data_IF_941362009532
#
_entry.id   IF_941362009532
#
_cell.length_a   1.000
_cell.length_b   1.000
_cell.length_c   1.000
_cell.angle_alpha   90.00
_cell.angle_beta   90.00
_cell.angle_gamma   90.00
#
_symmetry.space_group_name_H-M   'P 1'
#
loop_
_entity.id
_entity.type
_entity.pdbx_description
1 polymer ?
#
# COMPACT_ATOMS: atom_id res chain seq x y z
N UNK A 1 -5.40 -26.77 0.80
CA UNK A 1 -5.99 -26.91 2.07
C UNK A 1 -7.60 -27.37 1.95
N UNK A 2 -8.35 -27.50 0.65
CA UNK A 2 -9.85 -27.91 0.96
C UNK A 2 -9.85 -29.53 1.22
N UNK A 3 -8.73 -29.97 1.10
CA UNK A 3 -8.53 -31.67 0.85
C UNK A 3 -7.94 -31.66 2.67
N UNK A 4 -6.76 -31.06 3.08
CA UNK A 4 -6.61 -31.08 4.48
C UNK A 4 -7.57 -31.01 5.40
N UNK A 5 -8.54 -30.17 4.98
CA UNK A 5 -10.16 -29.99 5.90
C UNK A 5 -10.81 -31.33 5.55
N UNK A 6 -10.72 -31.72 4.40
CA UNK A 6 -11.67 -33.06 4.62
C UNK A 6 -11.37 -34.51 4.79
N UNK A 7 -10.08 -34.40 4.61
CA UNK A 7 -9.52 -35.76 5.36
C UNK A 7 -8.46 -35.46 6.75
N UNK A 8 -7.75 -34.76 6.76
CA UNK A 8 -7.71 -34.23 8.65
C UNK A 8 -8.34 -33.53 9.43
N UNK A 9 -9.90 -33.18 9.23
CA UNK A 9 -10.62 -32.19 9.68
C UNK A 9 -9.28 -31.08 10.58
N UNK A 10 -8.13 -30.44 9.87
CA UNK A 10 -7.47 -29.46 9.61
C UNK A 10 -8.48 -28.17 8.49
N UNK A 11 -8.67 -27.01 9.50
CA UNK A 11 -8.74 -25.92 8.83
C UNK A 11 -8.40 -24.72 8.98
N UNK A 12 -6.96 -24.52 8.32
CA UNK A 12 -6.26 -23.06 8.91
C UNK A 12 -7.12 -22.01 8.38
N UNK A 13 -6.18 -20.59 9.64
CA UNK A 13 -6.72 -19.70 8.84
C UNK A 13 -5.81 -18.84 7.53
N UNK A 14 -6.43 -19.11 6.45
CA UNK A 14 -5.80 -18.30 5.28
C UNK A 14 -6.41 -16.64 5.07
N UNK A 15 -5.13 -15.76 5.19
CA UNK A 15 -5.31 -14.41 4.60
C UNK A 15 -4.47 -14.77 3.11
N UNK A 16 -5.65 -13.68 2.06
CA UNK A 16 -5.59 -13.08 1.36
C UNK A 16 -4.92 -12.12 0.46
N UNK A 17 -3.78 -11.81 0.24
CA UNK A 17 -3.83 -10.17 -0.32
C UNK A 17 -4.01 -10.00 -1.40
N UNK A 18 -5.45 -9.46 -1.62
CA UNK A 18 -6.00 -8.24 -2.98
C UNK A 18 -5.09 -7.30 -2.62
N UNK A 19 -5.39 -6.21 -3.21
CA UNK A 19 -5.08 -4.82 -3.72
C UNK A 19 -6.03 -3.47 -3.55
N UNK A 20 -5.66 -2.56 -3.30
CA UNK A 20 -6.65 -1.58 -3.62
C UNK A 20 -6.59 -0.79 -4.84
N UNK A 21 -5.94 -1.61 -5.87
CA UNK A 21 -5.79 -1.18 -7.20
C UNK A 21 -7.12 -2.13 -8.16
N UNK A 22 -7.85 -3.33 -7.27
CA UNK A 22 -8.93 -3.93 -7.41
C UNK A 22 -9.80 -2.64 -8.23
N UNK A 23 -10.13 -1.71 -7.28
CA UNK A 23 -10.93 -0.29 -7.57
C UNK A 23 -10.37 0.13 -8.84
N UNK A 24 -9.44 0.53 -9.53
CA UNK A 24 -8.45 1.37 -10.13
C UNK A 24 -9.29 3.02 -10.34
N UNK A 25 -9.51 3.33 -11.42
CA UNK A 25 -9.67 4.50 -11.48
C UNK A 25 -11.48 4.79 -10.83
N UNK A 26 -11.01 5.63 -9.77
CA UNK A 26 -12.25 5.79 -9.04
C UNK A 26 -13.32 6.99 -9.60
N UNK A 27 -14.31 6.55 -9.97
CA UNK A 27 -15.63 7.58 -11.31
C UNK A 27 -15.97 8.91 -10.25
N UNK A 28 -15.95 8.69 -9.23
CA UNK A 28 -16.36 9.61 -8.31
C UNK A 28 -14.81 10.27 -7.09
N UNK A 29 -14.91 11.05 -6.84
CA UNK A 29 -13.75 11.42 -5.97
C UNK A 29 -14.64 11.51 -4.49
N UNK A 30 -14.86 10.05 -4.22
CA UNK A 30 -15.83 9.40 -2.91
C UNK A 30 -14.33 8.23 -2.28
N UNK A 31 -14.63 8.55 -1.01
CA UNK A 31 -13.87 7.02 -0.46
C UNK A 31 -14.44 5.90 -1.00
N UNK A 32 -13.55 4.75 -1.65
CA UNK A 32 -14.32 3.70 -1.58
C UNK A 32 -13.76 3.18 -0.90
N UNK A 33 -15.51 2.25 -0.53
CA UNK A 33 -15.82 0.79 0.55
C UNK A 33 -15.31 -0.41 0.31
N UNK A 34 -15.36 -1.12 0.69
CA UNK A 34 -15.76 -2.54 0.21
C UNK A 34 -16.76 -3.02 -0.61
N UNK A 35 -17.42 -2.15 -0.94
CA UNK A 35 -18.94 -2.22 -2.10
C UNK A 35 -18.84 -1.70 -3.19
N UNK A 36 -17.61 -1.23 -3.14
CA UNK A 36 -17.21 -0.55 -4.48
C UNK A 36 -17.09 -1.19 -5.30
N UNK A 37 -17.22 -0.95 -6.68
CA UNK A 37 -17.12 -1.93 -7.96
C UNK A 37 -15.97 -1.99 -8.20
N UNK A 38 -15.42 -3.13 -8.73
CA UNK A 38 -13.75 -3.43 -9.75
C UNK A 38 -13.49 -2.58 -10.63
N UNK A 39 -12.39 -2.38 -10.94
CA UNK A 39 -12.35 -1.30 -12.46
C UNK A 39 -10.49 -1.73 -12.52
N UNK A 40 -10.32 -2.75 -13.13
CA UNK A 40 -8.75 -2.81 -13.01
C UNK A 40 -8.06 -2.06 -14.06
N UNK A 41 -6.98 -1.80 -13.82
CA UNK A 41 -6.46 -0.47 -14.58
C UNK A 41 -4.87 -0.85 -15.05
N UNK A 42 -4.75 -2.50 -14.68
CA UNK A 42 -3.52 -2.93 -15.14
C UNK A 42 -3.93 -4.40 -15.14
N UNK A 43 -2.87 -4.98 -15.50
CA UNK A 43 -2.39 -6.63 -15.55
C UNK A 43 -2.64 -6.94 -14.06
N UNK A 44 -1.87 -6.41 -13.40
CA UNK A 44 -1.38 -6.42 -11.55
C UNK A 44 -3.04 -6.22 -11.15
N UNK A 45 -3.50 -5.22 -11.66
CA UNK A 45 -5.46 -5.10 -10.56
C UNK A 45 -6.16 -6.38 -11.00
N UNK A 46 -5.87 -6.28 -12.80
CA UNK A 46 -6.95 -8.02 -12.94
C UNK A 46 -6.38 -8.74 -12.20
N UNK A 47 -4.95 -9.34 -12.27
CA UNK A 47 -4.32 -10.56 -11.47
C UNK A 47 -5.12 -10.40 -9.84
N UNK A 48 -5.21 -9.50 -9.35
CA UNK A 48 -5.98 -9.18 -8.03
C UNK A 48 -7.27 -9.45 -7.39
N UNK A 49 -7.97 -8.79 -8.37
CA UNK A 49 -9.21 -9.21 -8.76
C UNK A 49 -9.95 -10.61 -8.76
N UNK A 50 -8.81 -11.29 -9.36
CA UNK A 50 -9.11 -12.86 -9.91
C UNK A 50 -8.80 -13.33 -8.19
N UNK A 51 -7.49 -13.19 -7.41
CA UNK A 51 -6.96 -13.84 -6.04
C UNK A 51 -8.47 -13.04 -5.15
N UNK A 52 -8.65 -11.93 -5.39
CA UNK A 52 -9.69 -11.74 -4.35
C UNK A 52 -11.28 -12.17 -4.39
N UNK A 53 -11.55 -12.58 -5.70
CA UNK A 53 -13.13 -13.39 -5.75
C UNK A 53 -12.55 -14.88 -5.68
N UNK A 54 -11.57 -15.55 -5.50
CA UNK A 54 -10.66 -16.63 -5.43
C UNK A 54 -11.24 -16.96 -4.31
N UNK A 55 -10.16 -15.98 -3.09
CA UNK A 55 -10.17 -15.88 -1.71
C UNK A 55 -11.76 -16.00 -1.18
N UNK A 56 -12.66 -15.41 -1.56
CA UNK A 56 -14.01 -14.97 -1.22
C UNK A 56 -14.78 -16.09 -1.63
N UNK A 57 -14.55 -16.92 -2.52
CA UNK A 57 -15.28 -17.80 -3.17
C UNK A 57 -15.26 -19.17 -2.53
N UNK A 58 -13.71 -19.63 -2.01
CA UNK A 58 -13.30 -20.61 -1.09
C UNK A 58 -13.66 -20.47 0.22
N UNK A 59 -13.86 -19.49 0.68
CA UNK A 59 -14.85 -19.13 2.02
C UNK A 59 -16.32 -19.53 1.43
N UNK A 60 -16.71 -19.20 1.12
CA UNK A 60 -18.22 -18.43 1.05
C UNK A 60 -18.92 -20.27 0.90
N UNK A 61 -17.87 -20.97 -0.16
CA UNK A 61 -18.71 -22.18 -0.80
C UNK A 61 -17.89 -23.55 -0.34
N UNK A 62 -17.22 -23.09 0.30
CA UNK A 62 -16.30 -24.31 1.11
C UNK A 62 -15.89 -24.07 2.23
N UNK A 63 -16.43 -23.05 2.95
CA UNK A 63 -16.27 -22.81 4.41
C UNK A 63 -14.98 -23.07 5.13
N UNK A 64 -13.87 -22.85 4.26
CA UNK A 64 -12.46 -22.49 4.53
C UNK A 64 -12.28 -21.01 5.34
N UNK A 65 -11.89 -21.00 6.26
CA UNK A 65 -11.08 -20.22 7.17
C UNK A 65 -10.37 -18.70 6.04
N UNK A 66 -11.29 -18.28 5.13
CA UNK A 66 -10.48 -17.22 4.64
C UNK A 66 -10.73 -16.14 4.75
N UNK A 67 -9.75 -14.50 4.91
CA UNK A 67 -10.54 -13.41 4.91
C UNK A 67 -9.95 -12.70 3.65
N UNK A 68 -9.65 -11.54 2.70
CA UNK A 68 -9.17 -10.80 2.38
C UNK A 68 -9.04 -9.45 2.54
N UNK A 69 -7.76 -9.15 2.24
CA UNK A 69 -7.37 -7.50 2.39
C UNK A 69 -7.25 -7.00 1.08
N UNK A 70 -7.95 -5.59 0.94
CA UNK A 70 -7.43 -4.59 0.03
C UNK A 70 -6.71 -3.75 0.36
N UNK A 71 -5.64 -4.03 0.68
CA UNK A 71 -4.59 -2.88 1.18
C UNK A 71 -3.85 -1.89 0.23
N UNK A 72 -4.06 -0.41 0.63
CA UNK A 72 -3.57 1.10 -0.03
C UNK A 72 -2.60 0.87 0.21
N UNK A 73 -1.91 2.07 -0.18
CA UNK A 73 -0.52 2.33 -0.39
C UNK A 73 0.11 2.28 1.24
N UNK A 74 0.87 1.53 0.80
CA UNK A 74 1.98 1.18 2.41
C UNK A 74 3.46 1.29 2.27
N UNK A 75 4.05 1.83 2.87
CA UNK A 75 5.70 2.54 2.84
C UNK A 75 6.60 1.91 4.28
N UNK A 76 7.46 2.36 4.06
CA UNK A 76 8.65 2.50 5.21
C UNK A 76 9.57 2.03 4.55
N UNK A 77 10.68 1.60 5.74
CA UNK A 77 12.05 1.50 5.44
C UNK A 77 11.71 0.29 4.47
N UNK A 78 13.33 0.09 3.49
CA UNK A 78 13.38 -1.11 2.70
C UNK A 78 12.26 -1.20 1.69
N UNK A 79 11.34 0.02 1.21
CA UNK A 79 10.35 0.15 0.26
C UNK A 79 11.26 -0.06 -1.01
N UNK A 80 11.04 -0.49 -1.73
CA UNK A 80 11.83 -0.87 -3.25
C UNK A 80 11.51 0.30 -4.08
N UNK A 81 12.97 1.06 -4.72
CA UNK A 81 13.24 2.49 -5.06
C UNK A 81 11.87 2.38 -6.92
N UNK A 82 10.99 0.87 -6.84
CA UNK A 82 10.03 1.13 -8.24
C UNK A 82 8.70 1.91 -8.06
N UNK A 83 9.00 2.14 -6.13
CA UNK A 83 7.32 2.64 -6.23
C UNK A 83 7.73 4.69 -5.59
N UNK A 84 6.69 5.15 -6.07
CA UNK A 84 7.26 6.68 -6.32
C UNK A 84 7.66 7.04 -4.46
N UNK A 85 6.89 6.94 -3.78
CA UNK A 85 7.48 8.08 -2.71
C UNK A 85 8.93 7.42 -1.85
N UNK A 86 9.35 6.11 -2.37
CA UNK A 86 10.81 5.15 -2.39
C UNK A 86 11.99 5.93 -3.32
N UNK A 87 11.23 5.81 -4.51
CA UNK A 87 12.16 6.49 -5.58
C UNK A 87 12.46 8.03 -5.25
N UNK A 88 11.76 9.25 -4.75
CA UNK A 88 11.84 10.04 -4.27
C UNK A 88 12.94 10.02 -3.20
N UNK A 89 12.86 9.80 -1.97
CA UNK A 89 13.69 9.63 -0.69
C UNK A 89 14.83 8.84 -1.27
N UNK A 90 15.26 8.19 -2.23
CA UNK A 90 16.57 7.30 -2.78
C UNK A 90 17.00 8.28 -3.65
N UNK A 91 16.25 9.85 -4.41
CA UNK A 91 17.04 10.42 -5.30
C UNK A 91 17.45 11.23 -3.99
N UNK A 92 16.53 11.99 -3.16
CA UNK A 92 17.17 13.09 -1.96
C UNK A 92 18.21 12.67 -1.40
N UNK A 93 18.36 10.89 -1.19
CA UNK A 93 19.74 10.61 -0.61
C UNK A 93 20.81 10.46 -1.41
N UNK A 94 20.99 10.33 -2.81
CA UNK A 94 21.80 10.63 -4.06
C UNK A 94 22.33 12.07 -4.37
N UNK A 95 21.75 12.81 -3.55
CA UNK A 95 21.71 14.32 -3.95
C UNK A 95 22.76 14.55 -2.70
N UNK A 96 22.31 14.63 -1.43
CA UNK A 96 22.82 14.55 -0.19
C UNK A 96 24.19 14.17 -0.28
N UNK A 97 24.85 12.99 -0.97
CA UNK A 97 25.98 12.38 -1.10
C UNK A 97 26.92 12.42 -2.19
N UNK A 98 26.10 13.77 -2.97
CA UNK A 98 26.98 14.20 -4.15
C UNK A 98 26.74 13.44 -5.20
N UNK A 99 26.23 12.26 -5.43
CA UNK A 99 25.83 11.14 -6.44
C UNK A 99 24.78 11.58 -7.36
N UNK A 100 23.97 12.40 -7.17
CA UNK A 100 23.14 13.24 -8.22
C UNK A 100 22.95 14.32 -8.44
N UNK A 101 22.97 15.08 -9.10
CA UNK A 101 22.75 16.64 -9.20
C UNK A 101 21.61 17.07 -8.58
N UNK A 102 21.27 18.15 -7.71
CA UNK A 102 19.45 18.76 -6.95
C UNK A 102 18.38 18.78 -7.95
N UNK A 103 17.99 17.90 -8.96
CA UNK A 103 17.23 17.13 -9.35
C UNK A 103 16.87 16.45 -8.91
N UNK A 104 15.15 16.34 -8.66
CA UNK A 104 14.25 15.22 -8.29
C UNK A 104 13.57 14.59 -9.87
N UNK A 105 13.32 13.46 -10.38
CA UNK A 105 12.48 13.60 -11.35
C UNK A 105 11.71 12.01 -10.96
N UNK A 106 10.28 12.85 -11.31
CA UNK A 106 9.20 12.16 -10.80
C UNK A 106 8.25 12.13 -11.87
N UNK A 107 6.75 11.36 -11.74
CA UNK A 107 6.18 11.07 -12.81
C UNK A 107 4.77 12.42 -12.69
N UNK A 108 3.37 11.76 -12.60
CA UNK A 108 2.14 12.34 -12.47
C UNK A 108 2.37 13.11 -10.89
N UNK A 109 2.64 14.19 -10.24
CA UNK A 109 1.98 14.81 -9.17
C UNK A 109 0.66 15.11 -8.52
N UNK A 110 -0.04 15.06 -9.78
CA UNK A 110 -1.56 15.52 -9.12
C UNK A 110 -2.08 14.23 -8.26
N UNK A 111 -1.92 12.71 -8.38
CA UNK A 111 -2.66 11.83 -8.37
C UNK A 111 -2.86 11.80 -6.18
N UNK A 112 -4.24 11.64 -5.81
CA UNK A 112 -4.60 11.42 -4.66
C UNK A 112 -4.06 10.42 -4.14
N UNK A 113 -3.41 10.00 -2.60
CA UNK A 113 -3.15 8.77 -2.03
C UNK A 113 -3.07 8.99 -0.64
N UNK A 114 -3.41 7.71 0.19
CA UNK A 114 -3.66 7.48 1.55
C UNK A 114 -2.11 6.87 1.52
N UNK A 115 -1.51 6.52 2.83
CA UNK A 115 -0.41 6.40 3.18
C UNK A 115 -0.39 5.63 4.36
N UNK A 116 0.13 4.82 4.32
CA UNK A 116 0.50 3.72 5.85
C UNK A 116 1.57 3.35 5.81
N UNK A 117 2.12 3.09 7.36
CA UNK A 117 3.65 2.73 7.58
C UNK A 117 3.27 0.81 7.35
N UNK A 118 4.36 0.19 6.80
CA UNK A 118 4.22 -1.17 6.79
C UNK A 118 3.78 -2.25 7.92
N UNK A 119 4.10 -1.46 9.20
CA UNK A 119 3.85 -1.69 10.31
C UNK A 119 2.68 -1.53 10.98
N UNK A 120 1.69 -0.90 10.43
CA UNK A 120 0.69 -0.75 10.58
C UNK A 120 -0.41 -1.53 9.80
N UNK A 121 0.08 -2.03 8.58
CA UNK A 121 -0.56 -3.32 7.70
C UNK A 121 -0.40 -4.26 8.11
N UNK A 122 0.50 -4.58 8.80
CA UNK A 122 1.13 -5.83 9.06
C UNK A 122 0.31 -6.74 10.65
N UNK A 123 0.14 -5.22 11.22
CA UNK A 123 -0.88 -5.15 12.75
C UNK A 123 -2.05 -5.53 12.38
N UNK A 124 -2.71 -5.09 11.29
CA UNK A 124 -4.11 -5.00 10.96
C UNK A 124 -3.67 -6.99 10.62
N UNK A 125 -3.05 -7.14 9.70
CA UNK A 125 -3.21 -8.91 9.11
C UNK A 125 -3.05 -9.51 10.49
N UNK A 126 -2.30 -9.27 11.38
CA UNK A 126 -2.30 -10.22 12.39
C UNK A 126 -3.80 -10.43 13.26
N UNK A 127 -4.09 -8.85 13.28
CA UNK A 127 -5.51 -8.98 14.19
C UNK A 127 -7.21 -9.87 13.43
N UNK A 128 -6.18 -10.00 12.26
CA UNK A 128 -7.74 -10.23 11.33
C UNK A 128 -7.33 -11.59 11.28
N UNK A 129 -6.54 -12.01 11.60
CA UNK A 129 -5.88 -13.49 11.58
C UNK A 129 -6.12 -14.01 12.48
N UNK A 130 -6.10 -13.09 14.14
CA UNK A 130 -6.83 -13.80 15.19
C UNK A 130 -8.38 -14.27 15.21
N UNK A 131 -8.81 -13.01 14.44
CA UNK A 131 -10.02 -12.83 14.34
C UNK A 131 -11.19 -13.72 13.25
N UNK A 132 -10.25 -14.57 12.47
CA UNK A 132 -10.32 -15.54 11.71
C UNK A 132 -10.44 -16.80 12.49
N UNK A 133 -9.11 -17.19 13.34
CA UNK A 133 -8.80 -18.00 13.80
C UNK A 133 -10.26 -18.27 14.90
N UNK A 134 -10.31 -17.32 15.28
CA UNK A 134 -11.44 -17.17 16.69
C UNK A 134 -12.90 -17.42 16.08
N UNK A 135 -12.64 -17.74 14.55
CA UNK A 135 -14.55 -17.89 14.22
C UNK A 135 -15.00 -16.71 14.26
N UNK A 136 -14.40 -15.53 14.51
CA UNK A 136 -15.17 -13.74 14.46
C UNK A 136 -15.69 -13.35 13.54
N UNK A 137 -14.93 -13.59 12.64
CA UNK A 137 -15.30 -12.69 10.89
C UNK A 137 -15.94 -14.13 10.23
N UNK A 138 -16.87 -13.87 9.20
CA UNK A 138 -17.45 -14.97 8.24
C UNK A 138 -16.30 -15.09 7.06
N UNK A 139 -16.12 -16.09 7.09
CA UNK A 139 -15.50 -16.89 5.89
C UNK A 139 -15.67 -16.02 4.38
N UNK A 140 -14.41 -15.94 3.93
CA UNK A 140 -14.49 -15.13 2.81
C UNK A 140 -14.68 -13.89 2.98
N UNK A 141 -14.87 -13.28 4.49
CA UNK A 141 -14.96 -11.69 4.61
C UNK A 141 -13.73 -11.18 3.79
N UNK A 142 -14.13 -9.43 3.70
CA UNK A 142 -13.29 -8.66 2.79
C UNK A 142 -13.20 -7.51 3.90
N UNK A 143 -11.81 -6.71 3.78
CA UNK A 143 -11.61 -5.29 4.01
C UNK A 143 -10.82 -4.25 3.76
N UNK A 144 -11.10 -3.07 3.31
CA UNK A 144 -10.13 -2.32 2.80
C UNK A 144 -9.22 -2.03 4.29
N UNK A 145 -7.87 -1.69 3.74
CA UNK A 145 -7.24 -1.58 5.06
C UNK A 145 -5.85 -0.03 4.25
N UNK A 146 -6.24 0.74 4.99
CA UNK A 146 -5.51 2.19 4.25
C UNK A 146 -4.99 3.09 5.21
N UNK A 147 -4.11 4.13 5.28
CA UNK A 147 -3.74 5.27 6.21
C UNK A 147 -5.05 6.20 6.41
N UNK A 148 -5.61 7.28 7.03
CA UNK A 148 -6.09 7.80 7.37
C UNK A 148 -5.66 9.25 6.68
N UNK A 149 -4.78 9.38 6.82
CA UNK A 149 -3.55 10.47 5.90
C UNK A 149 -3.82 10.46 4.67
N UNK A 150 -4.58 12.04 4.25
CA UNK A 150 -4.46 12.12 2.66
C UNK A 150 -3.70 12.97 2.28
N UNK A 151 -3.03 12.48 0.92
CA UNK A 151 -2.06 13.52 0.35
C UNK A 151 -1.69 13.80 -1.18
N UNK A 152 -2.11 15.06 -1.73
CA UNK A 152 -1.24 14.82 -3.10
C UNK A 152 0.15 14.27 -2.86
N UNK A 153 0.01 13.55 -3.79
CA UNK A 153 2.24 13.02 -4.67
C UNK A 153 3.00 14.43 -4.32
N UNK A 154 2.43 16.08 -5.32
CA UNK A 154 3.13 16.86 -5.13
C UNK A 154 3.49 17.27 -3.42
N UNK A 155 2.83 16.86 -2.07
CA UNK A 155 3.16 17.34 -0.89
C UNK A 155 3.55 16.14 -0.64
N UNK A 156 3.90 14.81 -0.94
CA UNK A 156 4.77 13.74 0.10
C UNK A 156 6.63 14.22 -0.68
N UNK A 157 6.68 14.66 -2.04
CA UNK A 157 7.52 15.51 -2.89
C UNK A 157 8.05 16.07 -1.52
N UNK A 158 7.18 17.27 -1.51
CA UNK A 158 7.40 18.42 -0.51
C UNK A 158 7.92 18.11 0.97
N UNK A 159 6.99 17.33 1.39
CA UNK A 159 7.45 16.76 2.62
C UNK A 159 9.01 16.33 2.36
N UNK A 160 9.29 15.47 1.51
CA UNK A 160 10.72 14.59 1.62
C UNK A 160 11.82 15.42 1.57
N UNK A 161 11.41 16.51 0.30
CA UNK A 161 12.60 17.63 0.35
C UNK A 161 12.88 18.58 1.25
N UNK A 162 11.26 18.59 2.52
CA UNK A 162 12.04 19.14 3.61
C UNK A 162 12.44 18.68 4.86
N UNK A 163 12.79 16.99 4.71
CA UNK A 163 13.31 16.44 5.17
C UNK A 163 15.14 16.24 4.95
N UNK A 164 15.17 16.76 3.63
CA UNK A 164 16.95 16.87 2.87
C UNK A 164 17.36 18.15 3.97
N UNK A 165 18.77 17.79 3.94
CA UNK A 165 19.82 18.50 4.17
C UNK A 165 20.28 19.47 3.45
N UNK A 166 20.11 19.22 2.33
CA UNK A 166 20.15 19.74 0.59
C UNK A 166 18.89 20.72 0.60
N UNK A 167 19.64 22.35 0.55
CA UNK A 167 18.59 23.14 -0.21
C UNK A 167 18.55 23.18 -1.90
N UNK A 168 17.25 23.89 -2.01
CA UNK A 168 16.85 24.65 -3.21
C UNK A 168 17.16 22.75 -4.45
N UNK A 169 16.73 21.91 -4.10
CA UNK A 169 16.17 21.02 -5.55
C UNK A 169 15.25 21.69 -6.04
N UNK A 170 15.71 21.05 -7.28
CA UNK A 170 14.76 21.18 -8.62
C UNK A 170 13.36 19.91 -8.79
N UNK A 171 12.52 20.29 -8.79
CA UNK A 171 11.56 19.04 -9.60
C UNK A 171 11.56 19.04 -10.89
N UNK A 172 11.49 18.31 -11.70
CA UNK A 172 11.70 17.79 -13.07
C UNK A 172 10.69 16.55 -13.34
N UNK A 173 9.32 16.64 -14.26
CA UNK A 173 8.21 15.50 -14.94
C UNK A 173 8.97 15.38 -15.77
N UNK A 174 9.68 14.16 -16.06
CA UNK A 174 9.71 13.14 -16.50
C UNK A 174 8.79 12.30 -17.31
N UNK A 175 8.71 12.62 -18.17
CA UNK A 175 7.49 11.90 -19.49
C UNK A 175 7.44 10.17 -19.16
N UNK A 176 8.92 9.54 -19.10
CA UNK A 176 9.01 8.26 -19.07
C UNK A 176 8.09 7.06 -18.33
N UNK A 177 7.91 8.66 -16.42
CA UNK A 177 7.23 7.97 -15.34
C UNK A 177 6.38 8.35 -15.59
N UNK A 178 5.08 9.05 -16.78
CA UNK A 178 4.00 8.60 -16.74
C UNK A 178 3.28 7.33 -17.05
N UNK A 179 1.92 7.45 -16.52
CA UNK A 179 1.71 6.05 -16.56
C UNK A 179 0.34 6.10 -17.59
N UNK A 180 0.06 6.00 -18.88
CA UNK A 180 -1.31 5.60 -19.54
C UNK A 180 -2.46 5.59 -19.08
N UNK A 181 -2.44 5.11 -17.89
CA UNK A 181 -3.88 4.74 -16.84
C UNK A 181 -3.39 5.07 -15.23
N UNK A 182 -3.83 6.61 -14.74
CA UNK A 182 -3.48 6.43 -13.59
C UNK A 182 -4.66 6.63 -12.47
N UNK A 183 -4.50 5.85 -11.26
CA UNK A 183 -5.87 5.55 -10.20
C UNK A 183 -5.31 6.92 -9.44
N UNK A 184 -6.02 7.87 -9.94
CA UNK A 184 -5.41 9.55 -9.48
C UNK A 184 -5.93 9.63 -8.61
N UNK A 185 -7.51 9.11 -7.69
CA UNK A 185 -7.56 9.42 -6.48
C UNK A 185 -8.06 7.89 -5.97
N UNK A 186 -7.20 7.73 -4.83
CA UNK A 186 -7.12 6.45 -4.08
C UNK A 186 -7.56 7.10 -2.47
N UNK A 187 -8.50 7.44 -2.42
CA UNK A 187 -9.19 7.89 -0.36
C UNK A 187 -9.73 6.20 -0.33
N UNK A 188 -10.10 5.33 1.07
CA UNK A 188 -10.49 4.39 1.16
C UNK A 188 -11.02 4.78 2.63
N UNK A 189 -12.73 4.06 2.66
CA UNK A 189 -13.18 4.07 3.98
C UNK A 189 -12.74 2.86 4.65
N UNK A 190 -12.75 2.86 6.29
CA UNK A 190 -11.52 1.74 6.76
C UNK A 190 -12.85 1.57 8.08
N UNK A 191 -14.19 2.06 8.05
CA UNK A 191 -15.04 2.11 9.00
C UNK A 191 -15.04 0.40 9.42
N UNK A 192 -15.18 -0.60 8.21
CA UNK A 192 -15.36 -2.06 8.24
C UNK A 192 -14.13 -2.29 9.45
N UNK A 193 -13.14 -2.53 8.83
CA UNK A 193 -11.92 -2.63 9.49
C UNK A 193 -12.05 -2.41 11.00
N UNK A 194 -12.28 -1.01 11.29
CA UNK A 194 -12.07 -0.19 12.69
C UNK A 194 -13.40 -0.90 13.47
N UNK A 195 -14.52 -1.38 13.31
CA UNK A 195 -15.44 -1.90 14.12
C UNK A 195 -15.49 -3.34 14.54
N UNK A 196 -14.82 -4.25 13.14
CA UNK A 196 -14.33 -5.22 13.17
C UNK A 196 -13.02 -5.75 14.49
N UNK A 197 -11.61 -4.93 14.20
CA UNK A 197 -10.77 -5.38 15.00
C UNK A 197 -10.15 -4.01 15.67
N UNK A 198 -11.14 -2.90 15.74
CA UNK A 198 -10.78 -1.55 16.12
C UNK A 198 -9.45 -1.48 15.78
N UNK A 199 -9.27 -1.32 15.01
CA UNK A 199 -7.97 -0.83 14.33
C UNK A 199 -8.06 0.38 14.10
N UNK A 200 -6.63 0.93 13.92
CA UNK A 200 -6.35 2.22 13.57
C UNK A 200 -5.09 2.35 13.00
N UNK A 201 -4.05 3.17 11.93
CA UNK A 201 -3.09 3.51 11.94
C UNK A 201 -2.68 4.07 13.28
N UNK A 202 -1.02 4.24 13.72
CA UNK A 202 -0.31 4.39 14.68
C UNK A 202 0.39 5.18 14.31
N UNK A 203 1.43 4.86 13.53
CA UNK A 203 2.54 5.84 13.10
C UNK A 203 2.41 7.06 12.13
N UNK A 204 2.79 8.01 12.90
CA UNK A 204 2.98 9.38 11.96
C UNK A 204 3.08 9.24 10.15
N UNK A 205 2.58 9.77 9.60
CA UNK A 205 3.18 9.88 8.00
C UNK A 205 4.02 10.38 7.35
N UNK A 206 4.37 11.30 8.64
CA UNK A 206 6.23 11.98 8.80
C UNK A 206 7.46 11.28 9.50
N UNK A 207 7.05 10.51 10.15
CA UNK A 207 7.72 9.34 11.28
C UNK A 207 8.22 8.29 9.98
N UNK A 208 7.17 8.21 9.08
CA UNK A 208 7.26 6.86 8.00
C UNK A 208 8.29 7.42 6.78
N UNK A 209 8.00 8.30 6.55
CA UNK A 209 8.56 9.18 5.24
C UNK A 209 9.83 9.54 5.45
N UNK A 210 10.57 10.20 6.86
CA UNK A 210 11.58 10.34 7.69
C UNK A 210 12.71 8.77 7.50
N UNK A 211 11.51 8.07 8.23
CA UNK A 211 12.35 6.42 8.19
C UNK A 211 12.50 5.93 7.10
N UNK A 212 12.23 5.98 5.96
CA UNK A 212 11.94 5.48 4.39
C UNK A 212 13.45 6.18 3.94
N UNK A 213 13.31 7.51 4.21
CA UNK A 213 14.50 8.28 3.49
C UNK A 213 15.86 8.06 4.35
N UNK A 214 15.98 7.89 5.56
CA UNK A 214 16.79 7.53 6.28
C UNK A 214 17.77 6.00 5.84
N UNK A 215 16.90 5.10 5.44
CA UNK A 215 16.91 3.66 4.85
C UNK A 215 17.28 4.30 3.70
N UNK A 216 17.41 4.63 2.96
CA UNK A 216 18.22 5.49 1.61
C UNK A 216 19.34 5.99 1.89
N UNK A 217 20.04 7.06 2.92
CA UNK A 217 20.85 7.12 3.50
C UNK A 217 22.08 6.36 3.44
N UNK A 218 21.08 5.05 4.86
CA UNK A 218 22.03 4.08 5.25
C UNK A 218 22.38 3.57 3.94
N UNK A 219 21.88 2.80 2.80
CA UNK A 219 22.28 2.18 1.77
C UNK A 219 23.21 2.43 1.16
N UNK A 220 22.71 3.94 0.58
CA UNK A 220 23.91 4.57 -0.11
C UNK A 220 25.28 5.00 0.74
N UNK A 221 25.43 5.13 1.64
CA UNK A 221 26.24 5.24 2.30
C UNK A 221 27.03 3.73 2.65
N UNK A 222 26.71 2.87 2.44
CA UNK A 222 27.15 1.56 2.24
C UNK A 222 27.49 1.41 0.89
N UNK A 223 27.45 1.86 -0.58
CA UNK A 223 27.96 1.32 -1.25
C UNK A 223 26.66 0.24 -1.76
N UNK A 224 25.37 0.46 -1.59
CA UNK A 224 24.76 -0.43 -1.84
C UNK A 224 23.66 0.84 -2.95
N UNK A 225 24.24 0.76 -4.32
CA UNK A 225 23.31 1.77 -5.00
C UNK A 225 22.81 0.70 -5.90
N UNK A 226 21.78 0.49 -6.11
CA UNK A 226 21.01 -0.58 -6.64
C UNK A 226 20.98 0.42 -8.12
N UNK A 227 21.65 -0.17 -9.06
CA UNK A 227 21.82 0.22 -10.59
C UNK A 227 20.12 0.56 -11.38
#
# INVERSE_FOLDING_TARGET
>A
IRKMKENCKYNPSIHICSSSEVYGKAKNKSKLNEETGFHGASPYSISKIGTDFLGRFYGEAYQLKTFVTRMGTHTGARRSDVFFESTVAKQIALIESNLQEPVIKVGNLSSIRTFQDARDAVRAYYLLLIKCENNEIINGDYFNIAGEEIFKLSEVVDILIGLSKVKNIKIEIDADRLRPIDADYQMFDNTKIKSTINWKPQIKSIDMFKELLNHWRQEISKGNIPL
#
